data_IF_305541295402
#
_entry.id   IF_305541295402
#
_cell.length_a   1.000
_cell.length_b   1.000
_cell.length_c   1.000
_cell.angle_alpha   90.00
_cell.angle_beta   90.00
_cell.angle_gamma   90.00
#
_symmetry.space_group_name_H-M   'P 1'
#
loop_
_entity.id
_entity.type
_entity.pdbx_description
1 polymer ?
#
# COMPACT_ATOMS: atom_id res chain seq x y z
N UNK A 1 40.09 -32.74 34.09
CA UNK A 1 38.53 -32.33 34.71
C UNK A 1 38.27 -30.93 34.28
N UNK A 2 38.74 -29.78 33.42
CA UNK A 2 38.39 -28.76 33.26
C UNK A 2 37.67 -28.87 32.02
N UNK A 3 37.64 -29.90 31.19
CA UNK A 3 36.79 -30.07 29.93
C UNK A 3 35.24 -30.14 29.99
N UNK A 4 34.85 -30.55 31.04
CA UNK A 4 33.17 -30.89 31.09
C UNK A 4 32.10 -29.98 31.90
N UNK A 5 33.08 -28.46 32.26
CA UNK A 5 32.14 -27.43 32.79
C UNK A 5 31.43 -26.26 31.88
N UNK A 6 32.58 -26.39 30.29
CA UNK A 6 32.45 -25.48 29.83
C UNK A 6 30.98 -25.92 28.97
N UNK A 7 31.13 -27.19 28.83
CA UNK A 7 29.92 -28.04 27.65
C UNK A 7 28.33 -27.27 28.51
N UNK A 8 28.52 -27.94 29.81
CA UNK A 8 27.42 -27.26 30.87
C UNK A 8 26.80 -26.06 30.51
N UNK A 9 27.74 -24.90 30.52
CA UNK A 9 27.56 -23.81 30.72
C UNK A 9 26.89 -22.91 29.13
N UNK A 10 27.32 -23.94 28.00
CA UNK A 10 26.67 -23.04 26.40
C UNK A 10 25.19 -24.15 26.52
N UNK A 11 25.04 -25.39 26.75
CA UNK A 11 23.73 -25.77 27.12
C UNK A 11 22.59 -25.58 27.87
N UNK A 12 23.38 -24.83 29.10
CA UNK A 12 22.30 -24.10 29.59
C UNK A 12 21.91 -22.48 29.09
N UNK A 13 22.69 -21.88 27.96
CA UNK A 13 22.70 -20.72 27.90
C UNK A 13 21.38 -20.94 26.59
N UNK A 14 21.80 -21.96 25.67
CA UNK A 14 20.73 -22.30 24.41
C UNK A 14 19.63 -22.65 25.28
N UNK A 15 19.71 -23.52 26.01
CA UNK A 15 17.83 -23.92 26.75
C UNK A 15 17.11 -22.87 27.56
N UNK A 16 18.25 -21.62 28.01
CA UNK A 16 17.53 -20.47 28.19
C UNK A 16 16.66 -19.26 27.32
N UNK A 17 17.74 -19.87 26.07
CA UNK A 17 16.94 -18.49 25.12
C UNK A 17 16.24 -19.10 23.99
N UNK A 18 16.12 -20.42 24.22
CA UNK A 18 14.70 -21.01 23.19
C UNK A 18 13.39 -21.02 24.00
N UNK A 19 13.42 -20.95 25.80
CA UNK A 19 12.64 -21.40 26.34
C UNK A 19 11.99 -19.87 26.38
N UNK A 20 13.04 -18.98 26.45
CA UNK A 20 12.59 -17.50 26.64
C UNK A 20 12.18 -16.95 25.19
N UNK A 21 12.61 -17.30 24.42
CA UNK A 21 11.92 -17.11 23.02
C UNK A 21 9.86 -18.18 23.00
N UNK A 22 10.13 -18.99 23.21
CA UNK A 22 8.68 -19.60 23.14
C UNK A 22 7.87 -19.07 24.39
N UNK A 23 8.51 -18.24 25.37
CA UNK A 23 7.29 -17.72 26.34
C UNK A 23 7.06 -15.84 26.07
N UNK A 24 7.91 -15.54 24.82
CA UNK A 24 7.57 -14.38 23.98
C UNK A 24 6.74 -14.78 22.91
N UNK A 25 6.69 -15.66 22.17
CA UNK A 25 5.76 -16.24 21.36
C UNK A 25 4.22 -16.45 22.10
N UNK A 26 4.14 -17.35 23.02
CA UNK A 26 2.89 -17.40 23.43
C UNK A 26 2.34 -16.50 24.39
N UNK A 27 3.18 -15.48 25.01
CA UNK A 27 2.84 -14.29 25.26
C UNK A 27 1.60 -13.64 24.11
N UNK A 28 2.65 -13.19 22.82
CA UNK A 28 2.40 -12.51 21.37
C UNK A 28 0.65 -12.95 21.49
N UNK A 29 0.52 -14.54 21.15
CA UNK A 29 -0.29 -14.99 20.80
C UNK A 29 -1.56 -15.19 22.15
N UNK A 30 -1.35 -15.04 22.94
CA UNK A 30 -2.09 -14.66 23.72
C UNK A 30 -2.60 -13.48 23.94
N UNK A 31 -1.88 -12.17 23.68
CA UNK A 31 -1.74 -11.12 23.92
C UNK A 31 -2.93 -10.73 22.66
N UNK A 32 -2.63 -11.46 21.46
CA UNK A 32 -3.71 -11.35 20.36
C UNK A 32 -5.05 -11.74 20.70
N UNK A 33 -5.24 -12.77 21.55
CA UNK A 33 -6.52 -13.58 21.56
C UNK A 33 -7.66 -12.63 22.54
N UNK A 34 -6.65 -11.60 23.29
CA UNK A 34 -7.31 -11.03 24.61
C UNK A 34 -8.13 -9.52 24.13
N UNK A 35 -7.36 -9.14 23.27
CA UNK A 35 -8.27 -7.76 22.37
C UNK A 35 -9.56 -8.80 22.04
N UNK A 36 -10.38 -7.64 23.51
CA UNK A 36 -11.89 -7.16 23.47
C UNK A 36 -12.22 -6.73 22.62
N UNK A 37 -13.24 -7.32 21.82
CA UNK A 37 -13.88 -6.73 20.84
C UNK A 37 -14.07 -5.34 20.70
N UNK A 38 -13.70 -4.08 20.51
CA UNK A 38 -14.31 -2.85 20.46
C UNK A 38 -15.02 -2.93 19.89
N UNK A 39 -16.25 -2.66 19.90
CA UNK A 39 -18.03 -2.45 18.87
C UNK A 39 -16.78 -1.43 17.58
N UNK A 40 -17.09 -2.31 16.77
CA UNK A 40 -16.84 -1.17 15.51
C UNK A 40 -17.75 -0.46 15.14
N UNK A 41 -16.71 1.13 14.59
CA UNK A 41 -17.48 1.98 14.14
C UNK A 41 -18.63 1.64 13.00
N UNK A 42 -19.34 2.45 12.64
CA UNK A 42 -20.01 1.94 11.47
C UNK A 42 -20.06 3.33 10.60
N UNK A 43 -19.45 2.71 9.29
CA UNK A 43 -19.05 3.63 8.35
C UNK A 43 -19.97 3.49 7.09
N UNK A 44 -20.15 4.72 6.97
CA UNK A 44 -20.82 5.01 4.99
C UNK A 44 -19.84 5.58 4.03
N UNK A 45 -19.33 4.88 3.36
CA UNK A 45 -18.22 4.92 2.41
C UNK A 45 -19.20 6.24 1.04
N UNK A 46 -18.37 6.92 0.44
CA UNK A 46 -19.14 7.74 -0.52
C UNK A 46 -19.55 7.23 -1.85
N UNK A 47 -19.68 6.12 -1.70
CA UNK A 47 -20.86 4.66 -2.20
C UNK A 47 -21.91 4.97 -1.96
N UNK A 48 -22.16 4.50 -0.50
CA UNK A 48 -23.19 3.96 0.58
C UNK A 48 -23.73 5.48 0.04
N UNK A 49 -23.32 6.45 0.45
CA UNK A 49 -23.89 7.98 0.90
C UNK A 49 -24.53 8.26 -0.84
N UNK A 50 -23.71 7.97 -1.70
CA UNK A 50 -24.17 8.38 -3.15
C UNK A 50 -25.77 7.17 -3.25
N UNK A 51 -25.67 6.27 -3.27
CA UNK A 51 -26.64 5.16 -3.42
C UNK A 51 -27.67 5.44 -2.41
N UNK A 52 -27.82 5.70 -1.40
CA UNK A 52 -29.08 5.91 -0.27
C UNK A 52 -29.49 7.53 -0.26
N UNK A 53 -28.74 8.28 -0.16
CA UNK A 53 -28.80 9.72 0.11
C UNK A 53 -28.76 10.74 -0.89
N UNK A 54 -28.06 10.60 -2.12
CA UNK A 54 -27.28 11.63 -2.92
C UNK A 54 -27.17 11.01 -4.16
N UNK A 55 -28.19 10.08 -4.79
CA UNK A 55 -28.34 9.51 -5.95
C UNK A 55 -28.32 10.58 -7.05
N UNK A 56 -28.75 11.76 -6.98
CA UNK A 56 -28.98 12.86 -8.33
C UNK A 56 -27.55 13.66 -8.39
N UNK A 57 -26.31 13.14 -7.83
CA UNK A 57 -25.29 13.25 -8.28
C UNK A 57 -24.88 12.92 -9.88
N UNK A 58 -25.24 11.75 -9.77
CA UNK A 58 -25.19 11.04 -11.26
C UNK A 58 -26.79 10.80 -11.96
N UNK A 59 -27.76 10.90 -11.43
CA UNK A 59 -29.27 10.92 -11.68
C UNK A 59 -28.99 11.83 -13.46
N UNK A 60 -29.47 11.21 -14.29
CA UNK A 60 -29.65 11.63 -16.11
C UNK A 60 -28.32 12.10 -17.07
N UNK A 61 -27.05 10.97 -16.05
CA UNK A 61 -25.86 11.59 -16.59
C UNK A 61 -25.25 10.11 -17.48
N UNK A 62 -24.46 10.58 -18.04
CA UNK A 62 -23.45 9.55 -18.97
C UNK A 62 -22.04 9.13 -18.08
N UNK A 63 -22.32 8.26 -17.21
CA UNK A 63 -20.51 8.45 -16.56
C UNK A 63 -19.49 7.29 -17.44
N UNK A 64 -18.16 7.66 -17.07
CA UNK A 64 -17.32 6.83 -17.25
C UNK A 64 -16.97 6.37 -15.38
N UNK A 65 -16.97 5.03 -14.90
CA UNK A 65 -15.97 4.99 -13.70
C UNK A 65 -15.13 4.27 -14.02
N UNK A 66 -14.36 4.74 -12.45
CA UNK A 66 -12.87 4.62 -12.56
C UNK A 66 -12.91 3.64 -11.21
N UNK A 67 -12.39 2.29 -11.08
CA UNK A 67 -12.71 1.41 -10.48
C UNK A 67 -11.95 0.30 -10.41
N UNK A 68 -11.95 -0.73 -9.05
CA UNK A 68 -11.64 -1.77 -9.24
C UNK A 68 -12.23 -2.83 -8.00
N UNK A 69 -12.13 -4.06 -7.79
CA UNK A 69 -12.87 -5.08 -6.55
C UNK A 69 -13.03 -4.29 -5.33
N UNK A 70 -12.04 -3.32 -5.08
CA UNK A 70 -12.39 -2.70 -3.94
C UNK A 70 -13.77 -1.52 -4.15
N UNK A 71 -14.14 -0.94 -5.14
CA UNK A 71 -15.40 -0.91 -5.58
C UNK A 71 -16.76 -1.00 -5.05
N UNK A 72 -16.88 -1.51 -3.18
CA UNK A 72 -18.00 -2.46 -3.04
C UNK A 72 -18.57 -1.18 -2.51
N UNK A 73 -20.24 -1.29 -1.69
CA UNK A 73 -21.05 -0.51 -0.78
C UNK A 73 -20.98 -2.18 0.05
N UNK A 74 -22.09 -1.37 1.16
CA UNK A 74 -22.09 -2.11 2.36
C UNK A 74 -22.65 -3.26 2.37
N UNK A 75 -23.49 -3.47 1.06
CA UNK A 75 -23.82 -5.02 1.10
C UNK A 75 -22.85 -6.21 0.35
N UNK A 76 -21.77 -5.64 -0.25
CA UNK A 76 -20.62 -6.11 -0.82
C UNK A 76 -20.73 -5.85 -2.27
N UNK A 77 -21.69 -5.35 -2.59
CA UNK A 77 -22.10 -5.13 -3.97
C UNK A 77 -20.96 -4.28 -4.42
N UNK A 78 -21.16 -4.44 -5.67
CA UNK A 78 -19.65 -3.92 -7.04
C UNK A 78 -20.95 -2.90 -7.85
N UNK A 79 -19.70 -1.42 -7.32
CA UNK A 79 -20.26 -0.39 -8.03
C UNK A 79 -20.95 -0.17 -9.09
N UNK A 80 -20.02 -0.80 -9.84
CA UNK A 80 -20.39 -1.05 -11.56
C UNK A 80 -22.06 -1.61 -11.74
N UNK A 81 -22.33 -2.45 -11.08
CA UNK A 81 -23.57 -3.15 -10.91
C UNK A 81 -24.51 -2.49 -10.53
N UNK A 82 -24.36 -1.56 -9.09
CA UNK A 82 -25.06 -0.60 -8.88
C UNK A 82 -25.52 0.34 -9.59
N UNK A 83 -24.32 0.75 -10.48
CA UNK A 83 -24.97 1.81 -11.58
C UNK A 83 -25.49 1.44 -12.91
N UNK A 84 -25.25 -0.33 -13.14
CA UNK A 84 -25.37 -0.56 -14.29
C UNK A 84 -27.08 -0.70 -14.11
N UNK A 85 -27.54 -0.75 -12.82
CA UNK A 85 -29.24 -1.38 -12.10
C UNK A 85 -30.15 -0.01 -12.11
N UNK A 86 -29.58 1.44 -12.40
CA UNK A 86 -29.99 2.86 -12.43
C UNK A 86 -30.84 3.01 -13.67
N UNK A 87 -31.62 3.17 -14.24
CA UNK A 87 -32.53 3.03 -15.46
C UNK A 87 -31.90 4.93 -16.02
N UNK A 88 -31.41 5.12 -14.80
CA UNK A 88 -31.56 7.08 -15.53
C UNK A 88 -29.91 7.53 -15.10
N UNK A 89 -28.82 6.36 -15.01
CA UNK A 89 -27.62 6.62 -15.33
C UNK A 89 -27.44 5.51 -16.73
N UNK A 90 -26.51 6.18 -17.36
CA UNK A 90 -25.32 5.51 -18.55
C UNK A 90 -24.37 5.72 -18.03
N UNK A 91 -24.13 4.09 -17.75
CA UNK A 91 -22.32 3.63 -17.50
C UNK A 91 -21.89 3.47 -18.62
N UNK A 92 -21.23 4.18 -19.73
CA UNK A 92 -20.27 4.12 -20.90
C UNK A 92 -19.10 3.60 -20.81
N UNK A 93 -18.56 3.30 -20.03
CA UNK A 93 -16.73 3.14 -19.61
C UNK A 93 -16.61 2.90 -18.22
N UNK A 94 -15.68 1.80 -18.40
CA UNK A 94 -15.20 1.34 -16.63
C UNK A 94 -13.37 1.59 -17.27
N UNK A 95 -12.66 2.57 -16.03
CA UNK A 95 -11.72 1.76 -16.00
C UNK A 95 -11.04 1.35 -15.20
N UNK A 96 -9.58 1.06 -14.99
CA UNK A 96 -9.26 0.01 -14.01
C UNK A 96 -7.69 0.80 -13.54
N UNK A 97 -7.40 0.75 -12.73
CA UNK A 97 -6.12 1.13 -12.43
C UNK A 97 -5.55 -0.32 -12.57
N UNK A 98 -4.05 -0.17 -12.00
CA UNK A 98 -3.10 -1.56 -12.14
C UNK A 98 -4.14 -2.88 -11.29
N UNK A 99 -3.84 -4.15 -12.17
CA UNK A 99 -4.12 -5.48 -11.54
C UNK A 99 -5.54 -5.57 -11.82
N UNK A 100 -6.27 -4.09 -12.55
CA UNK A 100 -7.66 -4.49 -13.83
C UNK A 100 -8.73 -5.10 -12.47
N UNK A 101 -10.13 -4.90 -12.98
CA UNK A 101 -11.19 -4.77 -12.47
C UNK A 101 -11.43 -6.43 -11.06
N UNK A 102 -10.89 -7.31 -11.30
CA UNK A 102 -11.04 -8.01 -10.67
C UNK A 102 -9.74 -8.59 -10.22
N UNK A 103 -8.19 -7.52 -9.82
CA UNK A 103 -7.46 -7.91 -9.49
C UNK A 103 -6.82 -8.97 -10.05
N UNK A 104 -6.54 -9.58 -11.20
CA UNK A 104 -5.96 -11.02 -11.71
C UNK A 104 -4.97 -10.60 -12.80
N UNK A 105 -4.77 -9.46 -12.96
CA UNK A 105 -4.48 -8.85 -14.15
C UNK A 105 -3.10 -8.56 -14.05
N UNK A 106 -2.32 -9.10 -15.02
CA UNK A 106 -0.64 -8.96 -14.63
C UNK A 106 -0.23 -7.81 -15.70
N UNK A 107 0.76 -7.24 -15.18
CA UNK A 107 0.63 -5.64 -16.21
C UNK A 107 0.67 -5.91 -17.46
N UNK A 108 -0.02 -4.93 -18.04
CA UNK A 108 -0.66 -4.74 -19.14
C UNK A 108 -1.78 -5.93 -19.71
N UNK A 109 -2.44 -6.51 -19.33
CA UNK A 109 -3.24 -7.89 -19.77
C UNK A 109 -4.33 -6.89 -20.20
N UNK A 110 -5.08 -7.87 -21.52
CA UNK A 110 -6.03 -7.52 -21.70
C UNK A 110 -7.36 -8.49 -21.20
N UNK A 111 -7.73 -7.83 -20.01
CA UNK A 111 -8.69 -9.03 -19.31
C UNK A 111 -9.78 -9.65 -20.13
N UNK A 112 -10.72 -10.40 -20.68
CA UNK A 112 -11.69 -10.36 -21.13
C UNK A 112 -12.50 -10.51 -20.21
N UNK A 113 -13.67 -9.72 -20.11
CA UNK A 113 -14.56 -9.80 -19.33
C UNK A 113 -16.07 -9.95 -18.99
N UNK A 114 -16.26 -10.48 -20.51
CA UNK A 114 -17.14 -12.02 -20.89
C UNK A 114 -17.58 -13.15 -19.91
N UNK A 115 -17.22 -13.84 -19.31
CA UNK A 115 -17.32 -14.96 -18.44
C UNK A 115 -18.09 -14.59 -17.19
N UNK A 116 -18.28 -13.49 -16.77
CA UNK A 116 -19.28 -13.41 -15.63
C UNK A 116 -20.09 -13.27 -15.30
N UNK A 117 -21.42 -13.41 -16.79
CA UNK A 117 -22.60 -13.72 -17.58
C UNK A 117 -23.28 -12.01 -17.35
N UNK A 118 -22.47 -11.33 -17.16
CA UNK A 118 -22.75 -9.46 -17.00
C UNK A 118 -22.38 -9.25 -18.06
N UNK A 119 -23.12 -8.26 -19.00
CA UNK A 119 -22.62 -7.84 -20.23
C UNK A 119 -21.70 -5.80 -19.37
N UNK A 120 -20.86 -6.10 -19.47
CA UNK A 120 -20.11 -5.61 -19.02
C UNK A 120 -20.16 -3.98 -19.66
N UNK A 121 -19.92 -2.43 -19.78
CA UNK A 121 -19.81 -1.86 -20.79
C UNK A 121 -18.26 -2.06 -21.18
N UNK A 122 -17.59 -1.38 -22.43
CA UNK A 122 -16.14 -1.46 -22.11
C UNK A 122 -15.45 -1.04 -21.26
N UNK A 123 -14.11 -2.10 -20.79
CA UNK A 123 -13.41 -1.75 -19.64
C UNK A 123 -12.07 -1.52 -19.90
N UNK A 124 -11.37 -0.21 -19.56
CA UNK A 124 -10.12 -0.21 -20.19
C UNK A 124 -8.76 0.07 -19.16
N UNK A 125 -7.95 -0.64 -18.76
CA UNK A 125 -6.33 -0.48 -17.69
C UNK A 125 -6.27 1.10 -18.34
N UNK A 126 -6.13 1.58 -17.05
CA UNK A 126 -5.37 2.87 -17.33
C UNK A 126 -3.64 2.63 -16.59
N UNK A 127 -2.95 1.33 -16.87
CA UNK A 127 -1.92 1.10 -16.72
C UNK A 127 -1.16 0.41 -17.34
N UNK A 128 0.32 0.55 -17.40
CA UNK A 128 1.36 0.27 -18.85
C UNK A 128 1.66 1.40 -19.49
N UNK A 129 0.99 0.80 -20.81
CA UNK A 129 0.71 1.89 -21.80
C UNK A 129 0.21 3.16 -21.93
N UNK A 130 -1.62 3.03 -21.80
CA UNK A 130 -2.26 3.88 -21.06
C UNK A 130 -2.60 4.28 -20.00
N UNK A 131 -1.91 5.66 -19.31
CA UNK A 131 -2.02 6.14 -18.09
C UNK A 131 -3.49 7.24 -17.47
N UNK A 132 -3.62 7.88 -18.88
CA UNK A 132 -4.32 8.89 -18.66
C UNK A 132 -5.71 8.79 -19.72
N UNK A 133 -6.88 8.94 -19.43
CA UNK A 133 -8.25 8.72 -20.45
C UNK A 133 -7.78 9.69 -21.61
N UNK A 134 -7.73 8.43 -22.80
CA UNK A 134 -8.21 9.85 -23.78
C UNK A 134 -9.36 10.06 -24.56
N UNK A 135 -9.59 11.61 -25.11
CA UNK A 135 -10.87 12.22 -25.54
C UNK A 135 -11.66 11.36 -26.49
N UNK A 136 -11.40 10.15 -26.70
CA UNK A 136 -12.31 9.13 -27.82
C UNK A 136 -12.79 8.55 -26.59
N UNK A 137 -11.86 7.78 -25.79
CA UNK A 137 -12.60 7.73 -24.61
C UNK A 137 -13.39 7.67 -23.78
N UNK A 138 -13.15 9.36 -23.64
CA UNK A 138 -14.44 9.87 -22.79
C UNK A 138 -15.66 10.41 -23.75
N UNK A 139 -15.58 9.90 -24.81
CA UNK A 139 -17.15 10.85 -25.85
C UNK A 139 -18.02 10.51 -25.35
N UNK A 140 -18.93 11.18 -25.10
CA UNK A 140 -20.43 11.29 -24.58
C UNK A 140 -20.34 11.26 -23.38
N UNK A 141 -19.34 11.26 -22.24
CA UNK A 141 -19.12 10.91 -20.92
C UNK A 141 -19.33 12.89 -20.22
N UNK A 142 -19.88 12.65 -19.50
CA UNK A 142 -20.08 14.01 -18.63
C UNK A 142 -19.63 14.03 -17.53
N UNK A 143 -19.40 13.16 -16.42
CA UNK A 143 -18.71 13.07 -15.21
C UNK A 143 -17.82 11.40 -15.41
N UNK A 144 -16.95 11.22 -15.07
CA UNK A 144 -16.00 10.66 -14.18
C UNK A 144 -16.31 10.36 -12.56
N UNK A 145 -16.82 9.31 -12.26
CA UNK A 145 -16.87 8.69 -10.76
C UNK A 145 -15.39 8.16 -10.73
N UNK A 146 -15.10 8.24 -9.53
CA UNK A 146 -13.81 7.54 -8.88
C UNK A 146 -13.77 6.71 -7.94
N UNK A 147 -14.15 5.76 -7.82
CA UNK A 147 -14.06 5.23 -5.93
C UNK A 147 -13.17 3.49 -6.30
N UNK A 148 -11.90 3.56 -5.71
CA UNK A 148 -11.28 2.65 -5.18
C UNK A 148 -10.89 3.20 -3.80
N UNK A 149 -10.56 1.78 -3.24
CA UNK A 149 -9.53 2.23 -2.12
C UNK A 149 -8.02 2.18 -2.06
N UNK A 150 -7.99 3.26 -1.64
CA UNK A 150 -6.20 3.75 -1.86
C UNK A 150 -5.94 2.77 -0.20
N UNK A 151 -4.41 2.96 0.03
CA UNK A 151 -3.69 2.46 1.25
C UNK A 151 -3.03 3.17 1.81
N UNK A 152 -3.07 4.46 1.96
CA UNK A 152 -2.60 5.99 2.63
C UNK A 152 -0.87 6.14 2.12
N UNK A 153 -0.38 5.69 1.10
CA UNK A 153 0.86 5.57 0.55
C UNK A 153 1.53 6.13 -0.22
N UNK A 154 2.42 7.24 -0.82
CA UNK A 154 2.30 8.08 -1.87
C UNK A 154 2.79 6.80 -3.29
N UNK A 155 3.97 5.84 -3.22
CA UNK A 155 3.71 5.11 -4.28
C UNK A 155 2.67 4.48 -4.81
N UNK A 156 1.63 4.17 -4.02
CA UNK A 156 0.84 2.99 -4.31
C UNK A 156 0.12 3.83 -5.36
N UNK A 157 0.09 3.95 -6.34
CA UNK A 157 -0.34 3.98 -8.07
C UNK A 157 -1.57 4.65 -8.27
N UNK A 158 -2.45 4.57 -7.45
CA UNK A 158 -3.83 4.85 -7.35
C UNK A 158 -3.95 6.34 -7.03
N UNK A 159 -3.48 7.03 -6.51
CA UNK A 159 -3.61 8.83 -6.38
C UNK A 159 -3.35 8.68 -7.85
N UNK A 160 -1.87 8.25 -8.59
CA UNK A 160 -1.63 9.12 -9.90
C UNK A 160 -2.82 8.75 -10.82
N UNK A 161 -3.09 7.57 -10.68
CA UNK A 161 -4.44 7.58 -11.66
C UNK A 161 -5.41 8.81 -11.36
N UNK A 162 -5.77 8.94 -10.22
CA UNK A 162 -6.85 9.67 -9.95
C UNK A 162 -5.94 11.15 -10.66
N UNK A 163 -4.82 11.82 -10.59
CA UNK A 163 -4.65 12.56 -10.55
C UNK A 163 -4.44 13.03 -12.16
N UNK A 164 -3.94 11.94 -12.94
CA UNK A 164 -4.26 11.61 -14.52
C UNK A 164 -6.00 11.86 -14.88
N UNK A 165 -6.48 10.84 -14.47
CA UNK A 165 -8.00 11.27 -14.69
C UNK A 165 -8.92 12.40 -14.39
N UNK A 166 -8.56 13.17 -13.50
CA UNK A 166 -8.72 14.89 -13.46
C UNK A 166 -7.81 15.83 -14.16
N UNK A 167 -7.32 15.62 -14.62
CA UNK A 167 -6.17 15.96 -15.86
C UNK A 167 -6.64 15.86 -17.16
N UNK A 168 -6.99 14.55 -17.51
CA UNK A 168 -8.03 14.51 -18.73
C UNK A 168 -9.61 15.26 -18.18
N UNK A 169 -9.89 14.69 -17.28
CA UNK A 169 -11.00 15.40 -17.39
C UNK A 169 -11.36 16.99 -17.31
N UNK A 170 -10.47 17.76 -17.13
CA UNK A 170 -10.16 19.28 -16.51
C UNK A 170 -10.05 19.70 -18.17
N UNK A 171 -9.01 19.14 -19.17
CA UNK A 171 -8.86 18.58 -20.62
C UNK A 171 -10.32 18.94 -21.19
N UNK A 172 -11.33 18.27 -21.00
CA UNK A 172 -12.58 18.31 -21.31
C UNK A 172 -13.57 18.86 -21.00
N UNK A 173 -13.42 19.30 -19.97
CA UNK A 173 -14.76 20.03 -19.00
C UNK A 173 -16.01 19.27 -18.74
N UNK A 174 -14.92 17.72 -18.40
CA UNK A 174 -15.69 16.93 -17.65
C UNK A 174 -15.84 16.75 -16.00
N UNK A 175 -17.08 16.72 -15.51
CA UNK A 175 -16.98 16.90 -13.90
C UNK A 175 -16.29 15.42 -13.61
N UNK A 176 -15.55 15.71 -12.37
CA UNK A 176 -15.07 14.53 -11.19
C UNK A 176 -16.25 14.38 -9.96
N UNK A 177 -16.68 12.95 -9.99
CA UNK A 177 -17.16 13.04 -8.68
C UNK A 177 -16.28 11.58 -7.78
N UNK A 178 -15.73 11.82 -6.54
CA UNK A 178 -15.09 11.28 -6.17
C UNK A 178 -16.16 10.38 -5.03
N UNK A 179 -15.72 9.34 -5.05
CA UNK A 179 -16.95 8.82 -3.91
C UNK A 179 -16.01 8.34 -2.83
N UNK A 180 -15.48 9.17 -1.90
CA UNK A 180 -14.61 8.85 -0.86
C UNK A 180 -14.32 7.85 0.14
N UNK A 181 -13.18 6.83 0.41
CA UNK A 181 -12.90 5.91 1.52
C UNK A 181 -12.35 6.24 2.34
N UNK A 182 -12.01 4.97 3.64
CA UNK A 182 -11.04 5.51 4.47
C UNK A 182 -9.41 5.50 4.28
N UNK A 183 -8.64 6.28 4.66
CA UNK A 183 -7.12 5.96 4.71
C UNK A 183 -7.12 4.73 5.95
N UNK A 184 -6.54 3.52 5.27
CA UNK A 184 -7.20 2.46 6.07
C UNK A 184 -5.47 2.42 6.99
N UNK A 185 -4.44 3.10 7.13
CA UNK A 185 -3.71 3.47 7.70
C UNK A 185 -3.80 4.68 8.41
N UNK A 186 -4.77 5.40 9.06
CA UNK A 186 -5.37 6.33 9.61
C UNK A 186 -4.74 7.18 8.94
N UNK A 187 -5.39 8.51 9.03
CA UNK A 187 -5.94 9.93 8.07
C UNK A 187 -5.10 11.09 8.81
N UNK A 188 -4.81 10.74 10.40
CA UNK A 188 -3.56 11.25 10.89
C UNK A 188 -2.19 11.81 10.74
N UNK A 189 -1.73 10.31 10.31
CA UNK A 189 -0.13 9.92 10.82
C UNK A 189 0.29 9.93 9.48
N UNK A 190 1.39 10.84 9.60
CA UNK A 190 2.31 11.50 8.35
C UNK A 190 3.49 11.08 8.21
N UNK A 191 4.61 10.36 7.53
CA UNK A 191 5.55 9.81 7.89
C UNK A 191 6.58 10.06 6.01
N UNK A 192 7.63 10.07 6.67
CA UNK A 192 9.07 10.70 5.52
C UNK A 192 8.92 11.66 4.45
N UNK A 193 9.68 12.00 3.87
CA UNK A 193 9.39 13.50 2.85
C UNK A 193 8.72 13.67 1.79
N UNK A 194 8.45 14.72 1.90
CA UNK A 194 7.57 15.30 0.69
C UNK A 194 8.30 15.06 -0.43
N UNK A 195 7.84 14.67 -1.60
CA UNK A 195 8.26 14.42 -3.17
C UNK A 195 9.03 15.70 -3.61
N UNK A 196 10.22 15.98 -3.86
CA UNK A 196 10.70 16.98 -4.52
C UNK A 196 10.36 16.30 -6.01
N UNK A 197 10.02 17.36 -6.63
CA UNK A 197 9.24 17.32 -8.38
C UNK A 197 10.39 16.59 -9.06
N UNK A 198 11.48 17.01 -9.23
CA UNK A 198 12.67 16.48 -10.09
C UNK A 198 12.68 14.98 -9.79
N UNK A 199 12.20 14.51 -8.77
CA UNK A 199 11.87 12.70 -9.24
C UNK A 199 10.29 12.68 -9.23
N UNK A 200 9.10 12.91 -9.74
CA UNK A 200 7.94 12.92 -10.24
C UNK A 200 8.02 11.55 -11.28
N UNK A 201 7.01 10.60 -10.71
CA UNK A 201 6.93 9.15 -11.59
C UNK A 201 5.34 9.36 -11.75
N UNK A 202 5.45 7.61 -11.76
CA UNK A 202 3.91 7.18 -11.69
C UNK A 202 4.05 6.92 -10.28
N UNK A 203 4.70 6.17 -9.57
CA UNK A 203 4.93 5.70 -7.92
C UNK A 203 5.24 7.36 -7.05
N UNK A 204 5.01 8.35 -7.51
CA UNK A 204 4.98 9.71 -6.75
C UNK A 204 4.93 10.63 -7.84
N UNK A 205 3.89 10.93 -7.61
CA UNK A 205 3.24 11.94 -8.98
C UNK A 205 2.91 13.39 -8.50
N UNK A 206 2.68 13.74 -7.13
CA UNK A 206 2.05 14.84 -6.21
C UNK A 206 3.23 14.96 -5.22
N UNK A 207 3.59 16.49 -4.80
CA UNK A 207 4.68 16.97 -3.49
C UNK A 207 3.85 16.34 -2.14
N UNK A 208 4.17 14.87 -2.18
CA UNK A 208 3.05 14.70 -0.72
C UNK A 208 4.19 14.13 -0.59
N UNK A 209 4.15 13.77 1.12
CA UNK A 209 4.55 12.53 2.02
C UNK A 209 4.73 10.84 1.57
N UNK A 210 5.80 10.05 2.22
CA UNK A 210 5.20 8.69 1.90
C UNK A 210 4.04 8.35 2.56
N UNK A 211 3.45 8.52 3.89
CA UNK A 211 2.84 8.49 4.63
C UNK A 211 1.76 9.63 4.40
N UNK A 212 0.78 9.61 4.11
CA UNK A 212 0.57 11.18 3.51
C UNK A 212 -1.08 11.61 4.34
N UNK A 213 -1.46 10.92 5.34
CA UNK A 213 -2.42 11.48 6.00
C UNK A 213 -3.70 11.71 5.52
N UNK A 214 -4.25 11.19 4.43
CA UNK A 214 -5.65 11.72 3.77
C UNK A 214 -6.59 10.63 3.46
N UNK A 215 -7.66 11.10 2.83
CA UNK A 215 -8.61 10.21 2.31
C UNK A 215 -8.31 10.16 1.20
N UNK A 216 -8.83 9.56 -0.53
CA UNK A 216 -8.52 10.12 -1.76
C UNK A 216 -9.44 11.42 -2.06
N UNK A 217 -10.61 11.43 -1.04
CA UNK A 217 -11.02 13.09 -1.35
C UNK A 217 -10.88 13.69 -1.18
N UNK A 218 -10.21 13.81 0.26
CA UNK A 218 -9.30 15.18 0.56
C UNK A 218 -7.70 15.29 -0.19
N UNK A 219 -7.39 14.45 -0.83
CA UNK A 219 -6.64 14.46 -1.95
C UNK A 219 -6.53 15.22 -3.00
N UNK A 220 -7.92 14.76 -3.66
CA UNK A 220 -8.89 15.17 -4.49
C UNK A 220 -8.70 16.74 -4.36
N UNK A 221 -9.33 16.85 -3.61
CA UNK A 221 -9.76 18.96 -2.98
C UNK A 221 -8.32 19.16 -3.14
N UNK A 222 -7.14 18.36 -2.58
CA UNK A 222 -5.58 19.10 -2.46
C UNK A 222 -5.00 19.65 -3.64
N UNK A 223 -5.59 18.69 -4.57
CA UNK A 223 -4.99 18.52 -6.12
C UNK A 223 -5.28 19.95 -6.58
N UNK A 224 -6.54 19.98 -6.69
CA UNK A 224 -7.41 21.81 -6.90
C UNK A 224 -6.66 22.67 -5.84
N UNK A 225 -7.21 22.61 -5.02
CA UNK A 225 -6.34 23.53 -4.08
C UNK A 225 -5.05 24.15 -4.43
N UNK A 226 -4.00 23.36 -4.66
CA UNK A 226 -2.86 23.75 -4.56
C UNK A 226 -2.46 24.14 -6.71
N UNK A 227 -3.59 23.63 -7.16
CA UNK A 227 -2.85 24.46 -8.41
C UNK A 227 -2.09 22.91 -9.52
N UNK A 228 -2.40 21.50 -8.93
CA UNK A 228 -1.37 20.75 -9.13
C UNK A 228 -2.30 20.47 -10.85
N UNK A 229 -3.40 20.62 -10.78
CA UNK A 229 -3.96 20.04 -11.90
C UNK A 229 -4.51 21.75 -12.63
N UNK A 230 -4.39 21.14 -13.99
CA UNK A 230 -4.60 22.73 -15.04
C UNK A 230 -4.74 22.54 -16.40
N UNK A 231 -6.22 22.58 -17.04
CA UNK A 231 -7.29 22.95 -16.24
C UNK A 231 -7.88 22.00 -15.21
N UNK A 232 -8.30 22.82 -14.25
CA UNK A 232 -8.84 21.92 -13.25
C UNK A 232 -10.65 22.05 -13.24
N UNK A 233 -11.06 19.84 -13.27
CA UNK A 233 -11.96 19.99 -13.41
C UNK A 233 -13.08 20.31 -12.51
N UNK A 234 -14.26 20.49 -12.58
CA UNK A 234 -15.18 20.49 -11.80
C UNK A 234 -15.28 19.38 -10.95
N UNK A 235 -14.99 19.75 -9.59
CA UNK A 235 -14.63 18.14 -8.58
C UNK A 235 -15.58 18.56 -7.61
N UNK A 236 -16.24 17.42 -7.04
CA UNK A 236 -17.33 17.32 -5.78
C UNK A 236 -16.89 15.41 -5.55
N UNK A 237 -16.74 16.01 -3.92
CA UNK A 237 -16.03 14.49 -3.44
C UNK A 237 -17.44 14.56 -2.29
N UNK A 238 -18.01 12.97 -2.65
CA UNK A 238 -19.27 12.67 -1.57
C UNK A 238 -18.52 12.13 -0.25
N UNK A 239 -18.30 12.49 0.61
CA UNK A 239 -17.57 12.33 2.30
C UNK A 239 -18.31 11.04 2.92
N UNK A 240 -17.58 10.25 3.68
CA UNK A 240 -17.91 9.20 4.45
C UNK A 240 -18.67 9.98 5.48
N UNK A 241 -19.63 8.88 5.64
CA UNK A 241 -20.13 9.04 7.06
C UNK A 241 -19.76 8.00 8.26
N UNK A 242 -19.79 8.71 9.83
CA UNK A 242 -19.27 8.04 10.49
C UNK A 242 -17.61 7.41 10.66
N UNK A 243 -16.82 7.96 9.70
CA UNK A 243 -15.66 7.94 9.40
C UNK A 243 -14.91 9.26 10.54
N UNK A 244 -13.69 9.12 10.82
CA UNK A 244 -12.60 10.22 11.17
C UNK A 244 -11.51 9.36 11.05
N UNK A 245 -10.13 10.60 10.85
CA UNK A 245 -8.61 10.60 10.78
C UNK A 245 -7.86 9.46 11.63
N UNK A 246 -8.38 9.07 13.07
CA UNK A 246 -8.11 8.45 13.67
C UNK A 246 -7.91 6.95 13.56
N UNK A 247 -9.03 6.43 13.01
CA UNK A 247 -9.64 5.13 12.80
C UNK A 247 -8.64 4.27 11.93
N UNK A 248 -7.92 3.20 12.35
CA UNK A 248 -8.10 2.00 11.67
C UNK A 248 -9.01 1.59 10.79
N UNK A 249 -8.52 0.19 9.88
CA UNK A 249 -9.61 0.08 8.76
C UNK A 249 -10.28 -0.73 9.85
N UNK A 250 -10.03 -1.90 10.60
CA UNK A 250 -10.45 -2.51 10.82
C UNK A 250 -11.00 -2.21 12.41
N UNK A 251 -11.36 -1.33 12.78
CA UNK A 251 -11.78 -0.47 13.87
C UNK A 251 -12.94 -0.05 13.16
N UNK A 252 -13.21 -0.03 11.83
CA UNK A 252 -14.49 -0.05 10.60
C UNK A 252 -15.76 -0.92 11.03
N UNK A 253 -16.50 -0.94 10.79
CA UNK A 253 -17.25 -2.06 10.12
C UNK A 253 -17.24 -2.79 8.62
N UNK A 254 -16.22 -2.10 8.14
CA UNK A 254 -16.42 -2.20 6.40
C UNK A 254 -15.63 -3.94 6.59
N UNK A 255 -15.82 -4.26 4.80
CA UNK A 255 -14.82 -5.26 4.81
C UNK A 255 -13.66 -5.47 4.34
N UNK A 256 -12.55 -5.48 4.65
CA UNK A 256 -11.61 -5.65 4.00
C UNK A 256 -11.15 -6.28 2.45
N UNK A 257 -11.27 -5.74 1.18
CA UNK A 257 -10.75 -6.03 0.11
C UNK A 257 -9.36 -5.65 -0.46
N UNK A 258 -8.53 -6.56 -0.80
CA UNK A 258 -7.07 -6.58 -0.75
C UNK A 258 -7.14 -5.61 -2.07
N UNK A 259 -6.65 -4.19 -2.05
CA UNK A 259 -6.52 -3.40 -2.99
C UNK A 259 -5.38 -4.00 -4.21
N UNK A 260 -4.18 -4.89 -3.68
CA UNK A 260 -3.99 -5.67 -4.83
C UNK A 260 -3.51 -6.94 -4.55
N UNK A 261 -3.08 -7.89 -5.14
CA UNK A 261 -2.33 -8.71 -4.97
C UNK A 261 -1.32 -9.05 -3.52
N UNK A 262 -0.27 -8.02 -3.55
CA UNK A 262 0.60 -8.13 -2.42
C UNK A 262 0.25 -7.59 -1.74
N UNK A 263 -1.09 -7.01 -1.58
CA UNK A 263 -1.69 -6.08 0.16
C UNK A 263 -2.74 -6.89 0.77
N UNK A 264 -2.54 -8.12 1.06
CA UNK A 264 -3.27 -8.81 1.82
C UNK A 264 -4.50 -8.47 2.56
N UNK A 265 -4.00 -7.84 3.43
CA UNK A 265 -4.31 -7.92 4.85
C UNK A 265 -3.57 -5.86 5.28
N UNK A 266 -4.47 -5.39 6.65
CA UNK A 266 -4.48 -4.53 6.81
C UNK A 266 -2.58 -4.27 7.35
N UNK A 267 -2.55 -5.26 8.03
CA UNK A 267 -0.73 -5.51 8.45
C UNK A 267 0.17 -4.83 7.57
N UNK A 268 -0.48 -5.70 6.68
CA UNK A 268 0.61 -5.52 5.57
C UNK A 268 0.97 -3.96 4.83
N UNK A 269 -0.49 -3.44 4.72
CA UNK A 269 -0.58 -2.20 4.52
C UNK A 269 -0.01 -1.00 5.47
N UNK A 270 0.43 -0.95 6.62
CA UNK A 270 0.64 -0.70 7.66
C UNK A 270 2.15 -0.54 7.45
N UNK A 271 2.60 -1.49 7.29
CA UNK A 271 4.10 -1.66 7.26
C UNK A 271 4.60 -1.44 5.68
N UNK A 272 3.87 -1.53 4.65
CA UNK A 272 4.34 -1.10 3.02
C UNK A 272 4.70 0.24 3.03
N UNK A 273 4.78 1.21 3.99
CA UNK A 273 5.20 2.49 3.48
C UNK A 273 6.75 2.49 4.12
N UNK A 274 7.40 1.71 4.52
CA UNK A 274 8.83 1.58 4.96
C UNK A 274 9.30 0.18 4.07
N UNK A 275 8.65 -0.83 4.01
CA UNK A 275 9.00 -1.73 3.75
C UNK A 275 9.23 -1.88 2.39
N UNK A 276 8.63 -0.88 1.98
CA UNK A 276 8.46 -1.06 0.20
C UNK A 276 9.94 -0.55 -0.46
N UNK A 277 10.59 0.48 0.24
CA UNK A 277 12.00 0.86 -0.01
C UNK A 277 12.84 -0.29 -0.14
N UNK A 278 12.45 -1.53 0.21
CA UNK A 278 13.53 -2.58 -0.13
C UNK A 278 13.52 -3.06 -1.75
N UNK A 279 12.32 -2.46 -2.57
CA UNK A 279 12.06 -2.96 -3.55
C UNK A 279 13.41 -1.66 -4.15
N UNK A 280 13.72 -0.96 -3.91
CA UNK A 280 15.18 -0.30 -4.32
C UNK A 280 16.30 -0.95 -4.45
N UNK A 281 16.10 -2.45 -4.25
CA UNK A 281 17.27 -3.32 -4.11
C UNK A 281 17.51 -4.28 -4.51
N UNK A 282 18.51 -5.44 -4.22
CA UNK A 282 18.20 -6.66 -4.63
C UNK A 282 17.92 -7.77 -3.55
N UNK A 283 17.15 -7.44 -2.71
CA UNK A 283 17.12 -8.54 -1.24
C UNK A 283 15.41 -8.41 -1.88
N UNK A 284 14.99 -9.63 -1.39
CA UNK A 284 13.35 -9.93 -1.69
C UNK A 284 13.00 -9.24 -0.70
N UNK A 285 11.66 -8.25 -1.34
CA UNK A 285 10.15 -8.10 -0.26
C UNK A 285 9.62 -9.04 -0.22
N UNK A 286 9.44 -10.08 -0.06
CA UNK A 286 8.64 -11.53 0.52
C UNK A 286 7.41 -11.57 -0.51
N UNK A 287 7.57 -11.00 -1.80
CA UNK A 287 6.96 -11.09 -2.90
C UNK A 287 6.82 -12.90 -3.13
N UNK A 288 6.34 -13.42 -3.90
CA UNK A 288 6.22 -14.87 -4.32
C UNK A 288 6.24 -15.54 -2.81
N UNK A 289 5.51 -14.99 -1.47
CA UNK A 289 5.08 -15.59 -0.25
C UNK A 289 3.80 -15.23 0.18
N UNK A 290 3.02 -15.72 1.27
CA UNK A 290 1.84 -15.79 1.74
C UNK A 290 2.12 -14.02 2.29
N UNK A 291 2.91 -13.72 2.74
CA UNK A 291 3.30 -12.03 3.64
C UNK A 291 4.51 -11.39 2.55
N UNK A 292 4.03 -10.87 1.26
CA UNK A 292 5.05 -9.99 0.77
C UNK A 292 5.01 -8.83 1.73
N UNK A 293 5.53 -7.77 1.64
CA UNK A 293 6.77 -7.04 2.65
C UNK A 293 6.89 -7.37 4.09
N UNK A 294 6.14 -8.42 4.70
CA UNK A 294 6.45 -8.77 5.88
C UNK A 294 7.71 -9.52 6.02
N UNK A 295 7.67 -10.27 5.37
CA UNK A 295 9.51 -11.50 5.41
C UNK A 295 10.12 -10.66 3.78
N UNK A 296 11.53 -9.87 4.68
CA UNK A 296 12.24 -9.45 3.96
C UNK A 296 13.54 -10.71 3.63
N UNK A 297 14.45 -10.39 3.10
CA UNK A 297 15.45 -11.54 3.01
C UNK A 297 16.30 -12.18 1.68
N UNK A 298 17.31 -12.37 1.44
CA UNK A 298 18.67 -12.97 0.39
C UNK A 298 19.10 -14.25 1.39
N UNK A 299 19.56 -15.13 0.09
CA UNK A 299 20.07 -16.37 0.37
C UNK A 299 21.32 -16.00 1.35
N UNK A 300 22.27 -14.64 1.60
CA UNK A 300 23.09 -14.78 1.56
C UNK A 300 22.87 -13.56 3.22
N UNK A 301 21.92 -13.54 3.50
CA UNK A 301 21.53 -12.77 5.07
C UNK A 301 21.31 -13.91 5.80
N UNK A 302 21.75 -13.69 7.20
CA UNK A 302 22.23 -14.04 8.22
C UNK A 302 20.90 -13.46 8.77
N UNK A 303 19.67 -14.22 9.21
CA UNK A 303 18.29 -13.44 9.64
C UNK A 303 18.65 -13.10 11.54
N UNK A 304 19.19 -14.45 11.93
CA UNK A 304 19.39 -14.19 13.61
C UNK A 304 20.26 -12.60 13.62
N UNK A 305 21.56 -12.71 13.33
CA UNK A 305 22.00 -11.63 12.99
C UNK A 305 21.74 -10.39 13.16
N UNK A 306 21.03 -10.07 11.80
CA UNK A 306 20.03 -9.33 11.12
C UNK A 306 19.06 -8.70 12.48
N UNK A 307 18.24 -9.60 12.54
CA UNK A 307 17.07 -9.47 13.81
C UNK A 307 17.85 -8.94 14.96
N UNK A 308 18.94 -9.43 15.45
CA UNK A 308 19.52 -8.78 17.08
C UNK A 308 20.09 -7.11 16.53
N UNK A 309 20.74 -6.88 15.75
CA UNK A 309 21.22 -5.56 15.41
C UNK A 309 20.22 -4.79 15.20
N UNK A 310 18.94 -4.85 14.65
CA UNK A 310 17.90 -3.72 14.43
C UNK A 310 17.05 -4.03 15.65
N UNK A 311 16.78 -5.12 16.45
CA UNK A 311 15.95 -4.89 17.76
C UNK A 311 16.42 -3.83 18.95
N UNK A 312 18.09 -3.85 18.52
CA UNK A 312 19.04 -3.16 19.76
C UNK A 312 18.44 -1.54 19.48
N UNK A 313 17.78 -0.92 18.20
CA UNK A 313 17.54 0.04 18.01
C UNK A 313 16.35 0.45 19.04
N UNK A 314 15.53 -0.85 19.70
CA UNK A 314 14.41 -0.74 20.21
C UNK A 314 13.43 0.24 19.77
N UNK A 315 12.62 0.20 18.80
CA UNK A 315 11.94 0.87 18.01
C UNK A 315 10.92 0.47 18.46
N UNK A 316 10.01 1.29 18.86
CA UNK A 316 8.25 1.04 19.07
C UNK A 316 7.36 0.55 18.71
N UNK A 317 6.94 -0.43 18.92
CA UNK A 317 5.39 -1.26 18.27
C UNK A 317 6.13 -2.25 17.08
N UNK A 318 7.42 -2.95 17.06
CA UNK A 318 7.99 -3.46 16.15
C UNK A 318 8.62 -4.50 17.11
N UNK A 319 8.85 -5.76 16.47
CA UNK A 319 10.15 -6.58 16.56
C UNK A 319 10.33 -7.44 15.78
N UNK A 320 11.53 -7.38 15.33
CA UNK A 320 12.07 -7.96 13.97
C UNK A 320 12.55 -9.70 14.04
N UNK A 321 12.02 -10.71 13.80
CA UNK A 321 11.78 -11.99 14.28
C UNK A 321 12.44 -12.67 12.92
N UNK A 322 13.93 -13.62 13.20
CA UNK A 322 13.91 -14.37 12.13
C UNK A 322 13.24 -15.23 11.33
N UNK A 323 13.63 -15.00 9.84
CA UNK A 323 12.56 -16.01 9.54
C UNK A 323 13.25 -16.72 8.14
N UNK A 324 13.41 -18.14 7.38
CA UNK A 324 13.35 -18.41 6.30
C UNK A 324 12.14 -18.67 5.44
N UNK A 325 12.71 -18.19 4.12
CA UNK A 325 11.52 -18.47 3.35
C UNK A 325 11.87 -18.96 1.50
N UNK A 326 11.03 -19.15 0.76
CA UNK A 326 11.14 -19.68 -0.45
C UNK A 326 10.20 -18.75 -1.14
N UNK A 327 10.76 -17.90 -2.24
CA UNK A 327 9.83 -17.23 -3.19
C UNK A 327 9.27 -18.15 -3.89
N UNK A 328 8.46 -17.91 -4.63
CA UNK A 328 7.78 -18.94 -5.61
C UNK A 328 6.90 -18.21 -6.75
N UNK A 329 7.08 -18.44 -7.75
CA UNK A 329 6.22 -17.81 -8.70
C UNK A 329 4.91 -18.36 -8.41
N UNK A 330 3.49 -16.84 -8.12
CA UNK A 330 2.29 -17.07 -7.85
C UNK A 330 1.53 -16.12 -9.58
N UNK A 331 0.99 -17.03 -9.86
CA UNK A 331 0.26 -16.00 -11.13
C UNK A 331 -0.75 -15.55 -10.68
N UNK A 332 -0.37 -14.11 -11.90
CA UNK A 332 -1.18 -12.81 -10.84
C UNK A 332 -0.99 -11.76 -9.99
N UNK A 333 0.09 -12.58 -8.65
CA UNK A 333 0.77 -12.23 -8.15
C UNK A 333 1.71 -11.63 -8.14
N UNK A 334 3.07 -13.12 -8.30
CA UNK A 334 4.69 -12.27 -8.22
C UNK A 334 5.04 -13.01 -9.44
N UNK A 335 5.06 -12.96 -10.55
CA UNK A 335 5.30 -13.50 -11.81
C UNK A 335 6.68 -13.41 -11.65
N UNK A 336 7.16 -12.91 -10.99
CA UNK A 336 9.29 -13.01 -11.28
C UNK A 336 9.68 -12.33 -10.40
N UNK A 337 9.62 -13.19 -8.53
CA UNK A 337 10.21 -12.68 -7.78
C UNK A 337 11.31 -12.83 -7.46
N UNK A 338 12.05 -11.92 -6.64
CA UNK A 338 13.40 -11.95 -6.11
C UNK A 338 13.66 -13.62 -5.85
N UNK A 339 15.21 -14.20 -6.23
CA UNK A 339 15.22 -15.58 -5.62
C UNK A 339 14.18 -16.23 -5.66
N UNK A 340 13.76 -16.11 -6.66
CA UNK A 340 12.72 -17.72 -7.15
C UNK A 340 13.30 -18.78 -6.77
N UNK A 341 12.35 -19.54 -6.25
CA UNK A 341 13.07 -21.27 -5.83
C UNK A 341 14.05 -21.29 -4.81
N UNK A 342 14.70 -19.90 -4.26
CA UNK A 342 15.77 -20.22 -3.69
C UNK A 342 15.46 -20.02 -2.08
N UNK A 343 16.41 -20.93 -1.28
CA UNK A 343 16.04 -20.26 0.08
C UNK A 343 16.48 -18.78 0.68
N UNK A 344 15.90 -18.01 1.00
CA UNK A 344 16.16 -17.03 1.98
C UNK A 344 16.20 -16.93 3.25
N UNK A 345 17.05 -16.39 3.43
CA UNK A 345 17.30 -15.96 5.28
C UNK A 345 17.03 -14.22 5.16
N UNK A 346 16.12 -13.88 6.25
CA UNK A 346 15.92 -12.46 7.28
C UNK A 346 15.32 -12.66 8.09
N UNK A 347 14.10 -11.79 7.79
CA UNK A 347 13.61 -11.31 8.59
C UNK A 347 12.26 -11.47 8.66
N UNK A 348 11.21 -11.37 9.73
CA UNK A 348 9.62 -10.97 9.81
C UNK A 348 9.65 -10.09 11.07
N UNK A 349 8.56 -9.35 10.37
CA UNK A 349 8.28 -7.79 10.77
C UNK A 349 7.26 -8.30 11.35
N UNK A 350 6.85 -7.93 12.93
CA UNK A 350 5.80 -8.11 13.72
C UNK A 350 5.55 -6.75 14.14
N UNK A 351 4.45 -5.90 14.00
CA UNK A 351 3.42 -5.46 14.59
C UNK A 351 3.31 -5.07 15.73
N UNK A 352 4.07 -5.32 17.24
CA UNK A 352 3.18 -5.22 18.21
C UNK A 352 2.18 -4.08 18.78
N UNK A 353 2.74 -2.60 18.43
CA UNK A 353 1.67 -1.97 18.64
C UNK A 353 1.98 -1.15 17.68
N UNK A 354 0.50 -1.09 17.18
CA UNK A 354 0.08 -0.25 15.50
C UNK A 354 0.44 1.25 15.71
N UNK A 355 -0.30 1.78 17.19
CA UNK A 355 0.08 3.20 17.13
C UNK A 355 1.03 3.82 17.62
N UNK A 356 1.56 3.46 18.21
CA UNK A 356 3.62 3.66 18.09
C UNK A 356 4.09 3.35 17.07
N UNK A 357 3.83 2.53 16.18
CA UNK A 357 5.04 1.83 14.69
C UNK A 357 4.82 2.85 14.05
N UNK A 358 6.42 3.47 13.89
CA UNK A 358 6.43 4.19 12.49
C UNK A 358 7.18 3.51 11.51
N UNK A 359 6.45 3.22 10.46
CA UNK A 359 6.83 2.32 9.04
C UNK A 359 7.97 2.66 8.55
N UNK A 360 7.65 4.12 8.47
CA UNK A 360 8.97 4.64 7.56
C UNK A 360 10.31 4.70 8.22
N UNK A 361 10.60 5.06 9.37
CA UNK A 361 11.87 4.72 10.12
C UNK A 361 11.77 3.27 10.46
N UNK A 362 11.40 2.54 10.48
CA UNK A 362 11.38 0.54 10.59
C UNK A 362 11.98 0.80 9.15
N UNK A 363 11.55 0.61 7.60
CA UNK A 363 12.04 1.19 6.81
C UNK A 363 13.51 1.36 6.38
N UNK A 364 13.74 2.49 7.12
CA UNK A 364 15.10 3.58 6.75
C UNK A 364 16.18 2.27 8.32
N UNK A 365 16.05 1.93 8.99
CA UNK A 365 17.20 1.90 10.05
C UNK A 365 17.14 0.13 9.16
N UNK A 366 16.12 -0.89 8.58
CA UNK A 366 16.11 -1.45 8.16
C UNK A 366 16.93 -2.03 6.70
N UNK A 367 17.14 -0.80 6.15
CA UNK A 367 17.88 -0.48 4.89
C UNK A 367 19.71 0.16 4.86
N UNK A 368 19.40 0.74 6.00
CA UNK A 368 20.50 1.22 6.44
C UNK A 368 21.41 -0.17 7.29
N UNK A 369 20.81 -1.22 8.17
CA UNK A 369 21.42 -1.86 8.65
C UNK A 369 22.16 -3.37 7.48
N UNK A 370 21.28 -3.44 6.56
CA UNK A 370 21.24 -4.30 5.83
C UNK A 370 22.67 -4.04 4.69
N UNK A 371 22.81 -2.68 4.59
CA UNK A 371 23.83 -2.10 3.34
C UNK A 371 24.93 -2.28 4.25
N UNK A 372 25.01 -1.55 6.14
CA UNK A 372 26.37 -1.87 6.68
C UNK A 372 26.81 -3.39 6.77
N UNK A 373 25.69 -4.38 7.16
CA UNK A 373 25.97 -5.83 7.62
C UNK A 373 26.48 -6.56 5.78
N UNK A 374 26.03 -5.90 4.99
CA UNK A 374 26.09 -6.83 3.52
C UNK A 374 26.92 -6.24 2.02
N UNK A 375 27.85 -5.00 2.33
CA UNK A 375 28.26 -4.08 1.81
C UNK A 375 28.24 -4.57 -0.02
N UNK A 376 28.61 -6.15 0.34
CA UNK A 376 29.51 -6.33 -0.89
C UNK A 376 28.43 -7.51 -1.26
N UNK A 377 27.69 -7.62 -0.94
CA UNK A 377 26.13 -8.34 -1.40
C UNK A 377 24.69 -7.25 -2.51
N UNK A 378 24.63 -6.50 -1.22
CA UNK A 378 23.06 -5.81 -1.43
C UNK A 378 23.54 -4.64 -2.40
N UNK A 379 22.84 -4.80 -4.05
CA UNK A 379 22.59 -3.93 -4.90
C UNK A 379 21.70 -3.08 -4.46
N UNK A 380 22.21 -1.44 -4.33
CA UNK A 380 21.32 -0.11 -4.78
C UNK A 380 20.87 -0.09 -5.87
N UNK A 381 19.24 -0.08 -6.27
CA UNK A 381 19.09 0.44 -7.14
C UNK A 381 18.46 2.17 -7.22
N UNK A 382 19.63 3.26 -7.88
CA UNK A 382 19.67 4.19 -7.70
C UNK A 382 18.24 5.00 -8.10
N UNK A 383 17.91 5.17 -8.72
CA UNK A 383 16.54 5.63 -10.23
C UNK A 383 15.57 5.18 -8.94
N UNK A 384 15.43 3.71 -9.08
CA UNK A 384 14.27 2.99 -7.84
C UNK A 384 14.02 3.72 -6.69
N UNK A 385 15.18 3.75 -5.93
CA UNK A 385 15.11 3.86 -4.54
C UNK A 385 14.93 5.57 -4.30
N UNK A 386 15.76 6.42 -5.52
CA UNK A 386 15.10 7.74 -5.39
C UNK A 386 13.82 8.27 -5.51
N UNK A 387 13.16 7.17 -6.37
CA UNK A 387 11.50 7.35 -6.92
C UNK A 387 10.63 7.19 -5.57
N UNK A 388 11.15 6.49 -4.98
CA UNK A 388 10.34 6.08 -3.87
C UNK A 388 10.34 7.00 -2.95
N UNK A 389 12.03 6.96 -2.58
CA UNK A 389 12.14 8.47 -1.49
C UNK A 389 11.44 9.73 -2.00
N UNK A 390 11.28 10.28 -3.13
CA UNK A 390 11.00 11.21 -3.54
C UNK A 390 11.86 12.32 -3.32
N UNK A 391 13.56 11.88 -3.11
CA UNK A 391 14.52 12.66 -3.10
C UNK A 391 15.88 11.68 -3.60
N UNK A 392 17.05 12.30 -3.57
CA UNK A 392 18.21 11.49 -3.27
C UNK A 392 19.48 11.73 -2.24
N UNK A 393 18.94 11.82 -1.35
CA UNK A 393 19.56 11.84 -0.13
C UNK A 393 19.55 10.83 0.40
N UNK A 394 18.43 10.02 0.36
CA UNK A 394 18.59 8.73 1.15
C UNK A 394 19.48 7.69 0.49
N UNK A 395 19.95 7.43 -0.45
CA UNK A 395 20.50 7.04 -1.43
C UNK A 395 22.42 7.23 -1.18
N UNK A 396 22.48 8.67 -1.32
CA UNK A 396 23.41 9.45 -1.01
C UNK A 396 24.29 9.04 0.26
N UNK A 397 23.15 9.05 1.22
CA UNK A 397 23.94 9.09 2.70
C UNK A 397 23.75 7.45 2.73
N UNK A 398 23.51 6.42 2.46
CA UNK A 398 23.92 4.86 2.16
C UNK A 398 24.68 4.33 1.80
N UNK A 399 25.12 5.29 0.74
CA UNK A 399 26.45 5.53 -0.03
C UNK A 399 28.09 5.78 0.38
N UNK A 400 27.50 7.05 0.94
CA UNK A 400 28.40 7.37 1.95
C UNK A 400 28.78 6.85 3.33
N UNK A 401 28.11 5.63 3.34
CA UNK A 401 28.48 5.07 5.19
C UNK A 401 27.32 5.78 6.28
N UNK A 402 26.87 6.84 5.76
CA UNK A 402 26.41 7.31 7.49
C UNK A 402 25.18 6.40 7.91
N UNK A 403 24.94 6.31 9.23
CA UNK A 403 24.22 5.54 10.18
C UNK A 403 22.97 5.49 10.00
N UNK A 404 21.75 4.61 10.33
CA UNK A 404 20.36 4.52 10.14
C UNK A 404 20.00 5.94 11.33
N UNK A 405 20.07 5.71 12.16
CA UNK A 405 20.07 6.46 13.29
C UNK A 405 20.43 8.22 12.98
N UNK A 406 21.98 8.37 12.83
CA UNK A 406 22.28 9.40 12.17
C UNK A 406 20.65 9.98 10.91
N UNK A 407 20.64 9.47 9.67
CA UNK A 407 20.11 9.93 8.79
C UNK A 407 18.48 10.09 9.29
N UNK A 408 17.58 9.73 10.23
CA UNK A 408 16.24 10.02 11.12
C UNK A 408 16.88 11.19 11.90
N UNK A 409 17.33 11.16 12.23
CA UNK A 409 18.09 12.76 12.77
C UNK A 409 17.96 13.95 12.05
N UNK A 410 18.71 13.87 10.83
CA UNK A 410 18.68 14.70 10.08
C UNK A 410 17.64 15.38 8.79
N UNK A 411 17.15 14.25 8.60
CA UNK A 411 16.31 13.76 7.17
C UNK A 411 15.00 13.22 7.16
N UNK A 412 14.79 12.92 8.36
CA UNK A 412 12.97 12.19 8.23
C UNK A 412 12.20 13.26 9.05
#
# INVERSE_FOLDING_TARGET
MFRSIAALFILSSIVFSKETINKHQLQAVTNKSKETSKAKTEVLTGLDILLEQKPYFIQGRSIALVTNKTGIDKAGIPNYQRFMEMDDVDLKMIFTPEHGLFGKAADGEKVAYDSIGIKLPTVVSLYGNIRKPTPDMLAGVNTIVYDIQDIGTRFYTYISTLGLVMEAAGELNISVLVLDRPNPIRGDIIEGPILNMEFRSFVGYYPIPIRYGKTIGELADLMITNNWISPAPVLDVISMEGWHEKLWFDETDLVWVNPSPNIPDLETAIIYPGMCLIEGTNISEGRGTPHPFKWIGAPWIDGWDLSQALNKFDLPGVEFVPKSFIPDKIPGKAENPKFENQKCSGLEIWVTDRDSFKSVDTGILTLFSLYAMYPDKIELREKHLNMLWGNNILFKELVKGSTGPYFLQHYN
#
